data_IF_717062095065
#
_entry.id   IF_717062095065
#
_cell.length_a   1.000
_cell.length_b   1.000
_cell.length_c   1.000
_cell.angle_alpha   90.00
_cell.angle_beta   90.00
_cell.angle_gamma   90.00
#
_symmetry.space_group_name_H-M   'P 1'
#
loop_
_entity.id
_entity.type
_entity.pdbx_description
1 polymer ?
#
# COMPACT_ATOMS: atom_id res chain seq x y z
N UNK A 1 -4.28 14.23 14.56
CA UNK A 1 -5.17 12.51 13.65
C UNK A 1 -3.74 11.87 13.35
N UNK A 2 -3.43 10.84 14.06
CA UNK A 2 -2.37 10.08 14.28
C UNK A 2 -2.94 8.98 13.39
N UNK A 3 -2.45 9.12 11.59
CA UNK A 3 -2.34 8.01 10.99
C UNK A 3 -1.61 6.62 11.59
N UNK A 4 -2.21 6.02 12.25
CA UNK A 4 -1.17 4.99 12.93
C UNK A 4 -1.11 3.58 11.08
N UNK A 5 0.11 3.61 11.20
CA UNK A 5 0.23 2.70 9.80
C UNK A 5 -0.28 1.48 9.84
N UNK A 6 -0.60 1.18 8.44
CA UNK A 6 -2.03 -0.08 8.57
C UNK A 6 -0.55 -0.91 8.76
N UNK A 7 -0.68 -2.14 9.21
CA UNK A 7 -0.09 -3.47 9.21
C UNK A 7 -0.67 -4.85 9.82
N UNK A 8 -0.04 -5.80 8.51
CA UNK A 8 -0.70 -7.10 7.94
C UNK A 8 0.25 -8.22 8.23
N UNK A 9 -0.24 -8.49 9.67
CA UNK A 9 1.30 -9.78 9.73
C UNK A 9 2.15 -8.64 9.66
N UNK A 10 3.52 -9.59 9.13
CA UNK A 10 4.53 -8.91 9.17
C UNK A 10 4.80 -7.89 7.71
N UNK A 11 3.92 -7.56 7.26
CA UNK A 11 3.73 -6.49 6.27
C UNK A 11 3.23 -4.87 6.98
N UNK A 12 4.14 -3.75 6.59
CA UNK A 12 3.51 -2.49 6.60
C UNK A 12 2.50 -1.92 5.17
N UNK A 13 1.87 -1.42 5.53
CA UNK A 13 1.01 -0.72 4.29
C UNK A 13 2.18 1.08 4.12
N UNK A 14 2.19 0.58 2.81
CA UNK A 14 3.33 2.44 2.50
C UNK A 14 2.56 2.75 1.35
N UNK A 15 2.90 3.98 0.86
CA UNK A 15 2.27 5.04 -0.31
C UNK A 15 3.22 5.91 -0.68
N UNK A 16 3.24 5.63 -1.99
CA UNK A 16 4.34 6.82 -2.76
C UNK A 16 3.84 6.84 -3.59
N UNK A 17 4.30 8.34 -4.36
CA UNK A 17 4.21 9.01 -5.70
C UNK A 17 4.89 8.24 -6.39
N UNK A 18 4.62 7.47 -7.97
CA UNK A 18 5.28 7.41 -8.94
C UNK A 18 4.91 7.88 -10.03
N UNK A 19 5.64 8.36 -10.98
CA UNK A 19 5.34 8.75 -12.02
C UNK A 19 5.81 7.46 -13.17
N UNK A 20 4.45 7.39 -13.23
CA UNK A 20 3.98 6.31 -14.79
C UNK A 20 4.66 6.79 -15.93
N UNK A 21 4.68 5.68 -17.07
CA UNK A 21 4.46 6.51 -18.56
C UNK A 21 3.85 7.48 -19.01
N UNK A 22 4.19 8.61 -19.63
CA UNK A 22 3.17 9.72 -19.93
C UNK A 22 3.04 10.81 -18.85
N UNK A 23 4.59 11.37 -18.24
CA UNK A 23 4.30 12.00 -17.12
C UNK A 23 3.24 11.67 -15.94
N UNK A 24 2.28 10.55 -15.76
CA UNK A 24 1.30 10.72 -15.09
C UNK A 24 1.63 10.54 -13.86
N UNK A 25 1.85 11.07 -12.85
CA UNK A 25 1.93 10.87 -11.38
C UNK A 25 0.58 10.23 -10.60
N UNK A 26 0.90 8.99 -10.25
CA UNK A 26 0.14 8.69 -9.39
C UNK A 26 0.48 7.87 -8.25
N UNK A 27 -0.29 8.22 -6.88
CA UNK A 27 0.09 7.73 -5.65
C UNK A 27 -0.20 6.16 -6.05
N UNK A 28 0.73 5.54 -5.66
CA UNK A 28 0.16 3.62 -5.22
C UNK A 28 0.47 3.44 -3.77
N UNK A 29 0.07 2.36 -3.27
CA UNK A 29 -0.27 1.70 -1.89
C UNK A 29 0.42 0.29 -2.45
N UNK A 30 1.20 -0.07 -0.96
CA UNK A 30 1.76 -1.10 -1.47
C UNK A 30 2.12 -1.58 -0.14
N UNK A 31 2.15 -2.85 0.10
CA UNK A 31 2.46 -3.98 1.36
C UNK A 31 4.39 -4.01 1.16
N UNK A 32 4.82 -4.08 2.10
CA UNK A 32 6.01 -4.01 2.40
C UNK A 32 6.93 -4.30 3.61
N UNK A 33 7.86 -5.58 3.98
CA UNK A 33 8.28 -5.99 5.40
C UNK A 33 9.54 -4.99 5.82
N UNK A 34 10.28 -4.36 5.38
CA UNK A 34 11.44 -3.56 5.29
C UNK A 34 11.06 -2.19 4.99
N UNK A 35 9.92 -1.56 4.53
CA UNK A 35 9.76 -0.30 4.14
C UNK A 35 10.82 -0.15 3.05
N UNK A 36 10.77 1.51 2.11
CA UNK A 36 11.76 1.62 1.38
C UNK A 36 11.69 3.38 1.83
N UNK A 37 12.52 3.86 1.45
CA UNK A 37 13.19 5.31 1.94
C UNK A 37 11.84 6.56 1.09
N UNK A 38 11.69 5.97 -0.08
CA UNK A 38 10.68 6.33 -0.91
C UNK A 38 9.42 6.29 -0.58
N UNK A 39 9.17 5.57 0.53
CA UNK A 39 7.66 5.54 0.01
C UNK A 39 7.59 5.73 1.54
N UNK A 40 6.15 6.66 2.65
CA UNK A 40 5.62 6.87 3.71
C UNK A 40 5.02 5.35 4.41
N UNK A 41 4.95 5.30 5.52
CA UNK A 41 4.42 4.20 6.09
C UNK A 41 2.64 5.16 6.24
N UNK A 42 1.58 4.24 5.71
CA UNK A 42 0.20 4.90 5.88
C UNK A 42 -0.90 4.00 6.40
N UNK A 43 -1.92 4.51 6.80
CA UNK A 43 -3.30 4.37 7.15
C UNK A 43 -4.14 3.27 5.92
N UNK A 44 -4.98 2.48 6.10
CA UNK A 44 -5.21 1.90 5.30
C UNK A 44 -6.90 2.83 4.36
N UNK A 45 -7.03 3.37 3.36
CA UNK A 45 -7.74 4.32 2.61
C UNK A 45 -8.95 3.83 2.64
N UNK A 46 -9.82 4.94 2.98
CA UNK A 46 -11.27 4.10 2.77
C UNK A 46 -12.03 4.16 1.56
N UNK A 47 -12.53 3.00 1.05
CA UNK A 47 -13.05 2.00 -0.05
C UNK A 47 -11.99 1.05 -0.51
N UNK A 48 -10.87 0.61 0.20
CA UNK A 48 -10.12 -0.01 -0.26
C UNK A 48 -10.01 -1.34 1.09
N UNK A 49 -10.38 -2.58 0.37
CA UNK A 49 -10.09 -3.82 1.12
C UNK A 49 -8.64 -4.54 0.71
N UNK A 50 -8.30 -5.17 1.87
CA UNK A 50 -7.01 -5.76 1.66
C UNK A 50 -7.33 -7.01 1.20
N UNK A 51 -6.92 -7.62 0.61
CA UNK A 51 -6.45 -8.91 -0.03
C UNK A 51 -5.21 -9.83 -0.31
N UNK A 52 -5.28 -10.76 0.41
CA UNK A 52 -3.77 -11.59 0.27
C UNK A 52 -4.31 -12.72 -0.79
N UNK A 53 -2.66 -12.71 -1.67
CA UNK A 53 -3.00 -13.60 -2.90
C UNK A 53 -2.42 -14.86 -2.37
N UNK A 54 -3.58 -15.66 -2.42
CA UNK A 54 -3.45 -17.10 -1.78
C UNK A 54 -2.10 -17.98 -2.69
N UNK A 55 -1.70 -17.47 -3.84
CA UNK A 55 -0.77 -18.08 -4.58
C UNK A 55 0.87 -17.47 -3.91
N UNK A 56 1.12 -16.22 -3.79
CA UNK A 56 2.08 -16.00 -3.10
C UNK A 56 2.40 -15.39 -1.47
N UNK A 57 1.08 -15.89 -0.81
CA UNK A 57 1.26 -14.83 0.35
C UNK A 57 0.82 -13.67 0.59
N UNK A 58 1.08 -12.67 -0.71
CA UNK A 58 1.41 -11.47 -0.37
C UNK A 58 -0.06 -10.81 -0.39
N UNK A 59 -0.26 -9.56 0.71
CA UNK A 59 -1.46 -8.64 0.67
C UNK A 59 -1.09 -7.41 -0.23
N UNK A 60 -2.36 -7.29 -0.46
CA UNK A 60 -2.80 -6.15 -1.71
C UNK A 60 -3.97 -5.59 -1.28
N UNK A 61 -3.66 -3.96 -1.50
CA UNK A 61 -5.07 -3.36 -1.75
C UNK A 61 -5.76 -3.42 -3.42
N UNK A 62 -7.31 -3.52 -3.11
CA UNK A 62 -8.39 -4.57 -3.90
C UNK A 62 -9.19 -2.81 -3.59
N UNK A 63 -9.44 -2.49 -4.83
CA UNK A 63 -10.64 -1.36 -4.58
C UNK A 63 -11.82 -1.71 -4.13
N UNK A 64 -12.89 -1.49 -3.11
CA UNK A 64 -13.88 -1.95 -2.91
C UNK A 64 -14.73 -1.03 -3.78
N UNK A 65 -15.90 -1.68 -4.18
CA UNK A 65 -16.47 -1.15 -5.75
C UNK A 65 -17.19 -0.08 -4.52
#
# INVERSE_FOLDING_TARGET
>A
MEETPFTYGEYTLYTKEVTLRGNRKQRIYFFSKNGKDDATPCAKPEGYEIKVNEKTGLPFLKKSK
#
